data_IF_049342864070
#
_entry.id   IF_049342864070
#
_cell.length_a   1.000
_cell.length_b   1.000
_cell.length_c   1.000
_cell.angle_alpha   90.00
_cell.angle_beta   90.00
_cell.angle_gamma   90.00
#
_symmetry.space_group_name_H-M   'P 1'
#
loop_
_entity.id
_entity.type
_entity.pdbx_description
1 polymer ?
#
# COMPACT_ATOMS: atom_id res chain seq x y z
N UNK A 1 13.48 -34.25 6.68
CA UNK A 1 13.95 -33.32 7.23
C UNK A 1 14.60 -32.20 6.17
N UNK A 2 14.06 -31.52 5.47
CA UNK A 2 14.47 -30.62 4.42
C UNK A 2 13.37 -29.38 4.51
N UNK A 3 13.31 -29.11 5.47
CA UNK A 3 12.48 -27.19 5.91
C UNK A 3 12.95 -26.55 6.03
N UNK A 4 14.41 -26.05 5.77
CA UNK A 4 15.12 -25.12 6.74
C UNK A 4 15.79 -23.70 5.54
N UNK A 5 15.72 -24.21 4.26
CA UNK A 5 16.37 -23.13 2.94
C UNK A 5 15.29 -22.40 2.20
N UNK A 6 14.30 -22.86 1.86
CA UNK A 6 13.50 -22.19 1.00
C UNK A 6 12.98 -21.00 1.51
N UNK A 7 12.78 -21.08 2.70
CA UNK A 7 12.20 -19.64 3.33
C UNK A 7 13.19 -18.62 3.79
N UNK A 8 14.72 -19.08 3.48
CA UNK A 8 15.50 -18.01 3.54
C UNK A 8 16.06 -17.16 2.15
N UNK A 9 15.48 -18.26 1.37
CA UNK A 9 15.93 -17.64 -0.53
C UNK A 9 15.14 -17.09 -0.65
N UNK A 10 13.42 -17.40 -0.46
CA UNK A 10 12.45 -16.32 -0.86
C UNK A 10 12.55 -14.56 -1.01
N UNK A 11 13.25 -14.41 0.43
CA UNK A 11 13.42 -12.86 0.60
C UNK A 11 13.92 -12.09 0.34
N UNK A 12 14.79 -12.72 -0.50
CA UNK A 12 16.52 -12.41 -0.66
C UNK A 12 16.30 -12.38 -2.65
N UNK A 13 15.51 -13.31 -2.76
CA UNK A 13 14.94 -13.41 -4.38
C UNK A 13 13.75 -12.11 -4.80
N UNK A 14 12.99 -12.00 -3.58
CA UNK A 14 12.15 -10.74 -3.59
C UNK A 14 12.77 -9.32 -3.26
N UNK A 15 13.63 -9.40 -2.42
CA UNK A 15 14.72 -7.95 -2.25
C UNK A 15 15.36 -7.63 -3.76
N UNK A 16 15.96 -8.65 -4.00
CA UNK A 16 16.61 -8.41 -5.69
C UNK A 16 15.59 -8.07 -6.63
N UNK A 17 14.77 -8.96 -6.57
CA UNK A 17 13.69 -8.24 -7.86
C UNK A 17 12.87 -7.04 -7.82
N UNK A 18 12.76 -6.48 -6.23
CA UNK A 18 12.35 -5.67 -6.22
C UNK A 18 13.75 -3.98 -6.56
N UNK A 19 14.62 -4.07 -6.03
CA UNK A 19 15.82 -3.80 -5.92
C UNK A 19 16.57 -3.27 -7.98
N UNK A 20 16.08 -4.41 -8.71
CA UNK A 20 15.77 -4.54 -10.09
C UNK A 20 15.17 -3.58 -10.79
N UNK A 21 13.77 -4.11 -10.33
CA UNK A 21 12.31 -3.04 -10.80
C UNK A 21 12.53 -1.79 -10.71
N UNK A 22 12.94 -1.65 -9.13
CA UNK A 22 13.28 0.01 -9.34
C UNK A 22 13.91 0.39 -9.80
N UNK A 23 15.29 0.01 -9.96
CA UNK A 23 16.64 0.68 -10.64
C UNK A 23 16.21 0.50 -11.87
N UNK A 24 15.70 -0.42 -12.68
CA UNK A 24 14.94 -0.36 -14.31
C UNK A 24 14.57 1.06 -14.37
N UNK A 25 13.15 0.84 -13.42
CA UNK A 25 12.09 2.09 -13.75
C UNK A 25 13.15 3.60 -13.35
N UNK A 26 13.96 4.28 -12.52
CA UNK A 26 14.63 4.98 -12.35
C UNK A 26 15.53 5.32 -13.49
N UNK A 27 16.56 4.45 -13.96
CA UNK A 27 17.10 4.42 -15.18
C UNK A 27 16.50 5.04 -16.66
N UNK A 28 15.12 4.10 -16.80
CA UNK A 28 14.59 4.12 -17.69
C UNK A 28 14.07 5.59 -18.27
N UNK A 29 13.02 5.79 -16.59
CA UNK A 29 12.29 6.65 -16.47
C UNK A 29 12.70 8.79 -16.13
N UNK A 30 13.99 8.46 -15.96
CA UNK A 30 14.85 9.86 -14.74
C UNK A 30 14.08 10.21 -13.77
N UNK A 31 14.45 11.31 -13.53
CA UNK A 31 13.81 11.84 -11.71
C UNK A 31 12.36 12.75 -12.39
N UNK A 32 11.57 11.64 -13.19
CA UNK A 32 9.90 11.71 -13.48
C UNK A 32 9.42 12.14 -12.07
N UNK A 33 8.11 12.52 -11.87
CA UNK A 33 7.38 13.03 -10.68
C UNK A 33 6.62 11.70 -10.38
N UNK A 34 6.73 10.61 -10.74
CA UNK A 34 6.41 8.99 -10.27
C UNK A 34 7.88 8.91 -10.06
N UNK A 35 8.90 8.97 -10.64
CA UNK A 35 10.34 7.88 -10.03
C UNK A 35 10.30 9.23 -8.57
N UNK A 36 9.90 10.65 -8.50
CA UNK A 36 10.65 11.28 -6.92
C UNK A 36 9.39 10.48 -6.43
N UNK A 37 8.29 10.43 -6.58
CA UNK A 37 7.48 9.65 -5.69
C UNK A 37 7.71 8.32 -4.85
N UNK A 38 7.96 7.67 -6.10
CA UNK A 38 8.39 6.11 -5.21
C UNK A 38 10.16 6.32 -4.53
N UNK A 39 11.11 6.98 -4.86
CA UNK A 39 11.47 7.30 -4.20
C UNK A 39 11.62 7.90 -2.42
N UNK A 40 10.47 9.04 -2.85
CA UNK A 40 9.71 9.48 -1.52
C UNK A 40 9.35 8.19 -0.42
N UNK A 41 8.25 7.55 -1.18
CA UNK A 41 7.85 6.30 -0.42
C UNK A 41 8.69 5.13 0.14
N UNK A 42 10.15 4.96 -0.93
CA UNK A 42 11.25 3.82 -0.51
C UNK A 42 11.96 4.64 0.73
N UNK A 43 12.02 6.07 1.11
CA UNK A 43 12.66 6.91 1.80
C UNK A 43 11.74 6.43 3.09
N UNK A 44 11.03 7.07 2.90
CA UNK A 44 9.62 6.85 4.04
C UNK A 44 9.16 5.32 4.57
N UNK A 45 9.20 4.05 3.58
CA UNK A 45 9.78 2.89 4.37
C UNK A 45 10.85 2.35 5.21
N UNK A 46 12.16 3.30 4.53
CA UNK A 46 13.19 2.44 5.38
C UNK A 46 13.15 3.36 6.36
N UNK A 47 12.67 4.77 6.81
CA UNK A 47 12.40 5.54 8.02
C UNK A 47 11.57 4.60 8.68
N UNK A 48 10.42 4.13 8.02
CA UNK A 48 9.61 3.47 9.17
C UNK A 48 10.30 2.30 9.67
N UNK A 49 11.10 1.28 9.38
CA UNK A 49 12.22 -0.18 9.81
C UNK A 49 13.12 0.60 11.08
N UNK A 50 13.23 1.51 10.60
CA UNK A 50 14.57 2.44 11.63
C UNK A 50 13.19 3.12 12.97
N UNK A 51 12.36 3.69 12.55
CA UNK A 51 11.61 3.65 13.92
C UNK A 51 10.84 2.76 14.20
N UNK A 52 11.03 1.58 14.07
CA UNK A 52 9.71 0.64 14.56
C UNK A 52 9.63 0.70 16.08
N UNK A 53 10.60 0.64 17.00
CA UNK A 53 10.70 0.22 18.13
C UNK A 53 9.79 1.78 18.87
N UNK A 54 9.86 3.13 18.34
CA UNK A 54 9.59 4.15 18.45
C UNK A 54 7.53 3.99 18.19
N UNK A 55 7.02 3.08 17.09
CA UNK A 55 6.24 3.18 16.65
C UNK A 55 5.27 2.17 17.73
N UNK A 56 5.95 0.83 18.05
CA UNK A 56 5.66 0.18 18.99
C UNK A 56 5.12 0.80 20.26
N UNK A 57 6.51 1.64 21.36
CA UNK A 57 6.21 1.87 22.38
C UNK A 57 4.79 3.29 22.19
N UNK A 58 4.29 3.66 21.08
CA UNK A 58 3.76 5.09 20.91
C UNK A 58 2.08 4.15 20.87
N UNK A 59 1.88 3.20 20.09
CA UNK A 59 1.00 2.40 20.21
C UNK A 59 0.42 1.53 20.85
N UNK A 60 1.73 1.08 21.62
CA UNK A 60 1.61 -0.14 23.21
C UNK A 60 0.45 -0.33 23.72
N UNK A 61 -0.29 0.66 24.51
CA UNK A 61 -1.90 1.04 24.95
C UNK A 61 -3.16 0.50 24.09
N UNK A 62 -3.27 0.39 22.63
CA UNK A 62 -3.86 0.10 21.98
C UNK A 62 -4.40 -1.01 21.68
N UNK A 63 -6.03 -1.36 21.39
CA UNK A 63 -6.12 -2.79 20.98
C UNK A 63 -5.29 -2.61 19.79
N UNK A 64 -4.70 -4.28 19.09
CA UNK A 64 -4.40 -4.64 18.38
C UNK A 64 -5.11 -4.61 17.09
N UNK A 65 -6.29 -4.11 16.87
CA UNK A 65 -7.01 -4.09 15.83
C UNK A 65 -6.78 -2.39 15.76
N UNK A 66 -7.13 -1.76 16.25
CA UNK A 66 -7.07 -0.13 16.48
C UNK A 66 -5.73 0.19 15.65
N UNK A 67 -4.54 -0.59 16.34
CA UNK A 67 -2.97 -0.32 16.08
C UNK A 67 -2.92 -0.27 14.58
N UNK A 68 -3.17 -1.72 13.88
CA UNK A 68 -3.02 -2.07 12.75
C UNK A 68 -3.86 -1.00 12.38
N UNK A 69 -5.57 -0.73 11.75
CA UNK A 69 -5.70 0.29 10.94
C UNK A 69 -5.96 1.50 11.41
N UNK A 70 -5.30 2.16 12.41
CA UNK A 70 -5.46 3.72 12.70
C UNK A 70 -3.28 3.75 11.95
N UNK A 71 -2.74 2.79 12.35
CA UNK A 71 -1.28 3.18 11.94
C UNK A 71 -1.56 3.00 10.56
N UNK A 72 -2.41 2.05 10.03
CA UNK A 72 -2.08 1.66 8.34
C UNK A 72 -2.75 3.58 7.53
N UNK A 73 -3.74 4.08 7.99
CA UNK A 73 -4.12 4.69 7.40
C UNK A 73 -3.55 6.09 8.08
N UNK A 74 -2.83 6.53 8.76
CA UNK A 74 -1.79 7.32 8.85
C UNK A 74 -0.33 7.29 8.00
N UNK A 75 0.19 5.90 7.87
CA UNK A 75 1.21 6.05 6.68
C UNK A 75 0.54 6.04 5.66
N UNK A 76 -0.98 5.74 5.22
CA UNK A 76 -1.58 5.91 4.02
C UNK A 76 -1.63 7.75 3.77
N UNK A 77 -1.90 8.46 4.82
CA UNK A 77 -1.68 9.62 4.48
C UNK A 77 -0.40 9.87 3.94
N UNK A 78 0.47 9.84 4.75
CA UNK A 78 1.65 10.42 4.35
C UNK A 78 2.16 9.71 2.88
N UNK A 79 1.93 8.24 2.62
CA UNK A 79 2.00 8.66 1.03
C UNK A 79 1.11 9.07 0.05
N UNK A 80 -0.23 9.36 0.58
CA UNK A 80 -0.87 9.99 -0.57
C UNK A 80 0.13 11.58 -0.40
N UNK A 81 0.09 12.08 0.43
CA UNK A 81 1.08 13.10 0.56
C UNK A 81 1.96 13.38 -0.55
N UNK A 82 2.96 12.13 -0.59
CA UNK A 82 4.06 12.22 -2.06
C UNK A 82 3.14 11.89 -3.55
N UNK A 83 1.96 11.23 -3.33
CA UNK A 83 1.19 10.68 -5.01
C UNK A 83 0.55 12.20 -5.58
N UNK A 84 0.79 13.40 -4.34
CA UNK A 84 -0.01 14.20 -4.77
C UNK A 84 1.08 15.71 -6.10
N UNK A 85 2.09 14.99 -5.94
CA UNK A 85 3.00 15.32 -7.19
C UNK A 85 2.77 14.88 -8.60
N UNK A 86 2.25 13.04 -8.51
CA UNK A 86 2.86 12.49 -9.93
C UNK A 86 1.19 11.65 -9.69
N UNK A 87 0.41 11.43 -9.31
CA UNK A 87 -1.12 10.48 -9.89
C UNK A 87 -1.66 11.17 -7.91
N UNK A 88 -2.80 12.24 -7.59
CA UNK A 88 -3.69 12.29 -6.90
C UNK A 88 -4.60 11.42 -7.63
N UNK A 89 -5.59 11.42 -6.20
CA UNK A 89 -7.11 10.56 -6.32
C UNK A 89 -8.05 11.07 -7.81
N UNK A 90 -7.66 12.52 -8.21
CA UNK A 90 -8.13 13.71 -9.16
C UNK A 90 -6.87 14.01 -9.81
N UNK A 91 -6.70 14.16 -10.94
CA UNK A 91 -5.82 14.90 -11.98
C UNK A 91 -5.84 15.92 -11.19
N UNK A 92 -6.95 16.97 -10.86
CA UNK A 92 -7.04 18.59 -10.99
C UNK A 92 -6.63 18.62 -9.84
N UNK A 93 -6.37 18.08 -9.03
CA UNK A 93 -5.73 18.35 -7.60
C UNK A 93 -3.96 18.15 -7.10
N UNK A 94 -3.52 17.75 -8.43
CA UNK A 94 -1.93 17.83 -8.99
C UNK A 94 -1.22 19.27 -8.39
N UNK A 95 -0.56 18.98 -7.39
CA UNK A 95 0.34 19.89 -6.33
C UNK A 95 1.65 20.30 -8.33
N UNK A 96 1.66 20.97 -8.49
CA UNK A 96 2.55 21.69 -9.16
C UNK A 96 3.56 22.76 -8.64
N UNK A 97 4.66 23.28 -9.67
CA UNK A 97 5.65 24.35 -8.94
C UNK A 97 4.59 25.50 -9.03
N UNK A 98 3.62 25.82 -9.52
CA UNK A 98 2.54 26.85 -9.59
C UNK A 98 1.86 27.21 -8.59
N UNK A 99 1.40 25.85 -7.83
CA UNK A 99 0.66 25.60 -6.86
C UNK A 99 1.37 26.51 -5.54
N UNK A 100 0.23 27.10 -5.04
CA UNK A 100 0.74 27.75 -3.45
C UNK A 100 0.44 27.11 -2.73
N UNK A 101 1.52 27.19 -1.34
CA UNK A 101 1.57 26.29 -0.32
C UNK A 101 -0.04 26.15 0.51
N UNK A 102 -0.86 27.10 0.56
CA UNK A 102 -2.22 27.15 0.97
C UNK A 102 -3.13 26.22 -0.20
N UNK A 103 -2.61 26.60 -1.06
CA UNK A 103 -3.76 25.63 -2.03
C UNK A 103 -3.35 24.22 -2.15
N UNK A 104 -2.05 23.94 -2.20
CA UNK A 104 -1.37 22.28 -1.98
C UNK A 104 -2.07 21.50 -0.75
N UNK A 105 -1.90 22.76 0.32
CA UNK A 105 -2.72 22.02 1.76
C UNK A 105 -4.18 21.95 1.23
N UNK A 106 -4.88 22.63 0.60
CA UNK A 106 -6.64 22.40 0.46
C UNK A 106 -6.54 21.26 -0.82
N UNK A 107 -5.79 20.84 -1.54
CA UNK A 107 -5.96 19.67 -2.30
C UNK A 107 -5.89 18.39 -2.11
N UNK A 108 -4.35 18.50 -0.78
CA UNK A 108 -4.33 17.47 -0.20
C UNK A 108 -5.43 16.92 0.79
N UNK A 109 -5.84 18.03 1.44
CA UNK A 109 -6.87 17.09 2.10
C UNK A 109 -8.04 17.14 1.56
N UNK A 110 -8.60 17.86 0.09
CA UNK A 110 -9.38 17.14 -0.27
C UNK A 110 -9.14 15.95 -0.71
N UNK A 111 -7.80 15.81 -1.33
CA UNK A 111 -8.14 13.81 -1.90
C UNK A 111 -8.10 13.51 -0.53
N UNK A 112 -7.64 13.31 0.89
CA UNK A 112 -7.88 12.99 1.61
C UNK A 112 -9.13 12.39 2.07
N UNK A 113 -9.96 13.56 1.73
CA UNK A 113 -11.90 13.31 2.05
C UNK A 113 -12.12 11.73 1.50
N UNK A 114 -11.44 11.59 0.13
CA UNK A 114 -11.64 10.48 -0.42
C UNK A 114 -11.25 9.51 -0.63
N UNK A 115 -9.97 9.39 -0.22
CA UNK A 115 -9.13 8.38 -0.25
C UNK A 115 -8.98 7.67 1.56
N UNK A 116 -9.18 8.21 2.16
CA UNK A 116 -9.08 8.09 3.65
C UNK A 116 -9.80 7.09 3.81
N UNK A 117 -11.07 7.04 3.99
CA UNK A 117 -12.61 6.67 3.90
C UNK A 117 -12.06 5.55 3.16
N UNK A 118 -11.49 5.18 2.06
CA UNK A 118 -11.43 3.75 1.30
C UNK A 118 -9.91 3.66 2.52
N UNK A 119 -9.14 4.17 3.15
CA UNK A 119 -8.07 2.94 3.15
C UNK A 119 -8.90 2.34 4.86
N UNK A 120 -9.68 3.27 5.25
CA UNK A 120 -10.13 2.29 6.70
C UNK A 120 -10.56 1.58 6.19
N UNK A 121 -12.10 1.12 4.83
CA UNK A 121 -12.46 -0.17 4.92
C UNK A 121 -11.37 -1.03 4.44
N UNK A 122 -10.16 -0.86 3.18
CA UNK A 122 -9.11 -2.02 2.66
C UNK A 122 -8.77 -2.47 4.57
N UNK A 123 -8.30 -1.64 5.01
CA UNK A 123 -7.44 -1.76 6.41
C UNK A 123 -8.13 -3.08 7.39
N UNK A 124 -9.44 -2.01 7.69
CA UNK A 124 -10.59 -3.07 8.24
C UNK A 124 -10.95 -4.76 7.47
N UNK A 125 -10.67 -4.39 6.33
CA UNK A 125 -11.35 -5.79 5.76
C UNK A 125 -10.06 -6.81 5.55
N UNK A 126 -8.68 -5.99 5.71
CA UNK A 126 -7.20 -6.57 5.97
C UNK A 126 -7.24 -7.54 7.25
N UNK A 127 -7.59 -6.53 7.67
CA UNK A 127 -7.35 -6.98 9.50
C UNK A 127 -8.76 -8.19 9.87
N UNK A 128 -9.36 -8.28 8.94
CA UNK A 128 -10.35 -9.63 8.90
C UNK A 128 -10.02 -10.65 8.39
N UNK A 129 -9.41 -10.68 7.60
CA UNK A 129 -8.34 -11.58 6.71
C UNK A 129 -7.11 -12.01 7.33
N UNK A 130 -6.48 -11.13 8.44
CA UNK A 130 -4.95 -11.78 8.76
C UNK A 130 -5.40 -12.38 10.54
N UNK A 131 -6.84 -12.06 10.97
CA UNK A 131 -6.86 -12.80 11.93
C UNK A 131 -7.93 -13.64 11.48
N UNK A 132 -8.18 -14.05 10.57
CA UNK A 132 -9.02 -15.24 10.02
C UNK A 132 -7.98 -16.20 9.26
N UNK A 133 -7.28 -16.55 8.57
CA UNK A 133 -5.73 -16.52 8.11
C UNK A 133 -4.58 -16.25 8.75
N UNK A 134 -3.67 -17.46 8.75
CA UNK A 134 -2.49 -17.30 9.47
C UNK A 134 -1.40 -16.95 8.11
N UNK A 135 -0.65 -15.82 7.90
CA UNK A 135 0.14 -15.44 7.33
C UNK A 135 1.24 -15.50 7.53
N UNK A 136 2.73 -15.73 7.17
CA UNK A 136 3.54 -15.57 7.34
C UNK A 136 4.44 -14.37 7.26
N UNK A 137 5.33 -13.62 7.32
CA UNK A 137 5.20 -12.24 7.37
C UNK A 137 6.18 -12.20 5.11
N UNK A 138 6.22 -13.11 5.10
CA UNK A 138 6.86 -12.77 3.76
C UNK A 138 5.78 -13.24 3.02
N UNK A 139 4.44 -14.15 3.33
CA UNK A 139 3.32 -14.44 2.50
C UNK A 139 2.50 -13.17 2.57
N UNK A 140 2.38 -12.37 4.03
CA UNK A 140 1.30 -11.35 3.33
C UNK A 140 2.62 -10.45 3.27
N UNK A 141 3.46 -9.56 3.03
CA UNK A 141 4.30 -9.24 2.44
C UNK A 141 3.85 -8.63 0.49
N UNK A 142 3.69 -10.02 0.25
CA UNK A 142 3.31 -10.37 -1.33
C UNK A 142 2.13 -10.67 -1.33
N UNK A 143 0.90 -10.99 -0.36
CA UNK A 143 -0.24 -11.25 -1.12
C UNK A 143 -0.56 -9.65 -0.65
N UNK A 144 -0.61 -9.08 0.57
CA UNK A 144 -1.18 -8.00 0.47
C UNK A 144 -0.82 -6.83 -0.71
N UNK A 145 0.32 -6.86 -0.57
CA UNK A 145 0.87 -6.09 -1.48
C UNK A 145 0.33 -5.83 -3.04
N UNK A 146 0.84 -7.36 -3.78
CA UNK A 146 -0.05 -7.75 -5.07
C UNK A 146 -1.38 -7.04 -4.89
N UNK A 147 -2.27 -7.67 -4.26
CA UNK A 147 -3.97 -7.65 -3.87
C UNK A 147 -4.00 -5.99 -3.89
N UNK A 148 -3.20 -5.18 -3.18
CA UNK A 148 -3.68 -3.65 -3.53
C UNK A 148 -3.05 -3.63 -4.53
N UNK A 149 -2.06 -3.95 -4.99
CA UNK A 149 -1.47 -3.05 -6.79
C UNK A 149 -2.32 -3.45 -6.99
N UNK A 150 -3.13 -4.49 -7.42
CA UNK A 150 -3.82 -4.84 -8.30
C UNK A 150 -5.31 -4.09 -8.03
N UNK A 151 -5.47 -3.92 -7.25
CA UNK A 151 -6.73 -3.69 -6.64
C UNK A 151 -7.05 -2.28 -7.08
N UNK A 152 -5.93 -0.96 -7.24
CA UNK A 152 -6.05 -0.04 -7.00
C UNK A 152 -5.60 0.59 -8.49
N UNK A 153 -6.07 0.03 -9.81
CA UNK A 153 -6.25 0.03 -10.87
C UNK A 153 -4.91 -0.77 -11.47
N UNK A 154 -4.07 -1.50 -10.62
CA UNK A 154 -3.16 -2.16 -11.67
C UNK A 154 -3.55 -3.37 -12.48
N UNK A 155 -4.66 -4.11 -12.20
CA UNK A 155 -5.60 -4.64 -12.74
C UNK A 155 -5.73 -4.46 -14.24
N UNK A 156 -6.12 -3.46 -14.73
CA UNK A 156 -6.44 -2.91 -15.47
C UNK A 156 -5.33 -2.99 -16.40
N UNK A 157 -4.19 -1.96 -16.15
CA UNK A 157 -2.64 -2.04 -16.85
C UNK A 157 -2.27 -2.95 -17.02
N UNK A 158 -2.09 -3.93 -15.87
CA UNK A 158 -1.27 -5.52 -16.46
C UNK A 158 -1.98 -6.15 -17.55
N UNK A 159 -3.75 -6.19 -17.44
CA UNK A 159 -4.18 -6.68 -19.07
C UNK A 159 -3.77 -6.08 -20.29
N UNK A 160 -3.51 -4.56 -19.99
CA UNK A 160 -2.96 -4.36 -21.34
C UNK A 160 -1.38 -4.45 -21.36
N UNK A 161 -0.88 -4.89 -20.28
CA UNK A 161 0.90 -4.54 -20.32
C UNK A 161 1.25 -5.99 -19.46
N UNK A 162 1.15 -6.97 -19.68
CA UNK A 162 1.44 -8.19 -18.79
C UNK A 162 2.89 -8.72 -18.54
N UNK A 163 3.89 -7.69 -19.62
CA UNK A 163 5.06 -7.94 -19.82
C UNK A 163 5.54 -7.66 -18.74
N UNK A 164 4.95 -6.25 -17.90
CA UNK A 164 4.77 -5.66 -16.68
C UNK A 164 5.02 -6.31 -15.34
N UNK A 165 3.83 -7.23 -15.48
CA UNK A 165 4.00 -8.35 -13.81
C UNK A 165 5.44 -8.25 -13.87
N UNK A 166 6.80 -8.58 -14.53
CA UNK A 166 7.99 -8.46 -14.00
C UNK A 166 8.47 -7.37 -13.02
N UNK A 167 7.64 -6.13 -13.05
CA UNK A 167 7.73 -5.26 -12.57
C UNK A 167 6.95 -4.60 -11.25
N UNK A 168 6.14 -5.99 -11.03
CA UNK A 168 5.26 -5.87 -9.97
C UNK A 168 5.81 -5.70 -8.99
N UNK A 169 7.14 -5.78 -8.36
CA UNK A 169 7.68 -4.94 -6.89
C UNK A 169 7.41 -3.46 -6.64
N UNK A 170 7.30 -2.75 -8.00
CA UNK A 170 7.62 -1.18 -8.27
C UNK A 170 6.23 -0.21 -7.92
N UNK A 171 4.98 -1.09 -8.37
CA UNK A 171 3.92 -0.51 -7.85
C UNK A 171 3.63 -1.18 -6.63
N UNK A 172 3.92 -2.60 -5.74
CA UNK A 172 3.82 -2.77 -4.55
C UNK A 172 4.38 -1.92 -3.81
N UNK A 173 5.35 -1.12 -3.94
CA UNK A 173 6.15 -0.40 -2.43
C UNK A 173 5.06 0.57 -1.64
N UNK A 174 4.40 1.21 -2.83
CA UNK A 174 3.21 2.00 -2.25
C UNK A 174 2.39 0.86 -0.57
N UNK A 175 1.94 -0.09 -1.26
CA UNK A 175 1.34 -1.12 -0.21
C UNK A 175 2.28 -1.77 0.86
N UNK A 176 3.61 -1.88 0.74
CA UNK A 176 4.70 -2.18 1.57
C UNK A 176 4.73 -0.69 2.47
N UNK A 177 4.95 0.34 1.94
CA UNK A 177 5.14 1.30 2.96
C UNK A 177 3.81 1.79 4.46
N UNK A 178 2.45 1.04 3.93
CA UNK A 178 1.29 1.56 4.70
C UNK A 178 1.43 0.04 5.01
N UNK A 179 1.51 -1.19 5.18
CA UNK A 179 1.27 -2.52 5.38
C UNK A 179 2.12 -2.85 6.72
N UNK A 180 3.47 -2.70 6.07
CA UNK A 180 4.45 -3.71 6.68
C UNK A 180 4.58 -3.69 8.18
N UNK A 181 4.95 -2.29 8.56
CA UNK A 181 4.97 -1.34 9.38
C UNK A 181 3.63 -1.98 10.75
N UNK A 182 2.16 -1.77 9.90
CA UNK A 182 0.91 -2.43 11.15
C UNK A 182 1.03 -3.99 11.27
N UNK A 183 1.62 -4.58 10.49
CA UNK A 183 1.14 -5.87 10.44
C UNK A 183 2.09 -6.63 11.52
N UNK A 184 3.85 -5.52 11.24
CA UNK A 184 4.76 -6.29 12.12
C UNK A 184 4.19 -5.89 13.64
N UNK A 185 4.07 -5.17 14.12
CA UNK A 185 3.27 -4.27 14.95
C UNK A 185 2.09 -5.30 15.68
N UNK A 186 1.54 -6.04 14.68
CA UNK A 186 0.68 -6.93 15.28
C UNK A 186 0.33 -8.38 15.15
N UNK A 187 1.28 -8.78 14.32
CA UNK A 187 1.39 -10.34 14.22
C UNK A 187 1.61 -11.33 15.36
N UNK A 188 2.15 -10.73 16.80
CA UNK A 188 2.03 -11.85 17.56
C UNK A 188 0.77 -11.51 18.35
N UNK A 189 -0.48 -10.68 18.49
CA UNK A 189 -1.24 -10.18 19.43
C UNK A 189 -2.27 -10.90 18.34
N UNK A 190 -2.63 -11.57 17.07
CA UNK A 190 -3.50 -11.87 16.28
C UNK A 190 -4.12 -13.25 17.10
N UNK A 191 -5.32 -13.36 16.33
CA UNK A 191 -5.70 -15.06 17.14
C UNK A 191 -5.06 -16.13 16.78
N UNK A 192 -4.68 -16.99 17.44
CA UNK A 192 -4.01 -18.32 17.63
C UNK A 192 -4.38 -19.39 16.87
N UNK A 193 -5.67 -19.29 16.25
CA UNK A 193 -6.87 -20.84 16.04
C UNK A 193 -6.87 -20.25 14.46
N UNK A 194 -5.96 -19.02 13.94
CA UNK A 194 -5.92 -18.85 12.54
C UNK A 194 -5.19 -20.23 11.84
N UNK A 195 -6.08 -20.38 10.38
CA UNK A 195 -5.77 -21.58 9.55
C UNK A 195 -4.52 -21.26 8.55
N UNK A 196 -3.82 -22.13 8.72
CA UNK A 196 -3.03 -21.99 6.90
C UNK A 196 -3.34 -22.39 6.11
N UNK A 197 -4.17 -22.03 5.50
CA UNK A 197 -5.19 -22.69 3.98
C UNK A 197 -4.47 -21.76 3.18
N UNK A 198 -4.96 -22.53 1.74
CA UNK A 198 -4.76 -22.09 0.37
C UNK A 198 -5.56 -20.52 0.40
N UNK A 199 -7.11 -20.89 0.84
CA UNK A 199 -8.10 -19.85 0.84
C UNK A 199 -7.50 -18.72 1.57
N UNK A 200 -6.60 -18.49 2.16
CA UNK A 200 -5.48 -17.14 2.92
C UNK A 200 -5.20 -16.38 1.42
N UNK A 201 -5.59 -17.41 0.14
CA UNK A 201 -4.75 -16.12 -1.30
C UNK A 201 -6.32 -15.31 -1.68
N UNK A 202 -7.27 -16.01 -1.23
CA UNK A 202 -8.58 -15.23 -1.81
C UNK A 202 -8.77 -13.95 -1.26
N UNK A 203 -7.87 -13.53 -0.04
CA UNK A 203 -7.62 -12.14 0.10
C UNK A 203 -7.24 -11.21 -1.14
N UNK A 204 -6.68 -11.74 -2.12
CA UNK A 204 -6.62 -10.81 -3.15
C UNK A 204 -7.80 -10.17 -3.93
N UNK A 205 -8.92 -11.48 -4.09
CA UNK A 205 -10.23 -11.16 -4.77
C UNK A 205 -10.76 -9.95 -4.02
N UNK A 206 -10.58 -10.07 -2.70
CA UNK A 206 -11.56 -9.50 -1.40
C UNK A 206 -11.21 -8.44 -1.42
N UNK A 207 -9.75 -7.77 -1.46
CA UNK A 207 -9.10 -6.66 -1.31
C UNK A 207 -9.38 -5.95 -2.72
N UNK A 208 -9.08 -6.77 -4.05
CA UNK A 208 -9.74 -6.34 -5.17
C UNK A 208 -10.85 -5.62 -5.53
N UNK A 209 -11.79 -6.66 -4.81
CA UNK A 209 -13.11 -6.11 -4.77
C UNK A 209 -13.76 -5.08 -4.08
N UNK A 210 -12.92 -4.62 -2.76
CA UNK A 210 -12.98 -3.60 -1.97
C UNK A 210 -12.46 -2.36 -2.25
N UNK A 211 -11.16 -2.54 -3.15
CA UNK A 211 -10.82 -1.31 -4.07
C UNK A 211 -11.16 -0.94 -5.18
N UNK A 212 -12.35 -1.76 -6.22
CA UNK A 212 -13.40 -1.64 -7.09
C UNK A 212 -14.76 -0.45 -6.68
N UNK A 213 -15.28 -1.08 -5.56
CA UNK A 213 -16.12 -0.75 -4.80
C UNK A 213 -15.43 0.70 -4.23
N UNK A 214 -14.72 0.91 -3.75
CA UNK A 214 -14.07 2.21 -3.18
C UNK A 214 -13.86 3.35 -4.28
N UNK A 215 -12.91 2.51 -5.70
CA UNK A 215 -12.95 2.88 -6.49
C UNK A 215 -14.18 3.88 -7.23
N UNK A 216 -14.93 3.32 -7.15
CA UNK A 216 -16.66 3.69 -8.05
C UNK A 216 -17.03 4.71 -7.34
N UNK A 217 -16.95 4.49 -6.24
CA UNK A 217 -17.86 5.51 -5.20
C UNK A 217 -17.10 6.52 -4.72
N UNK A 218 -15.45 6.77 -5.54
CA UNK A 218 -15.16 8.31 -5.11
C UNK A 218 -15.16 8.58 -6.39
N UNK A 219 -15.19 7.92 -8.08
CA UNK A 219 -15.43 8.23 -9.09
C UNK A 219 -16.88 9.16 -9.34
N UNK A 220 -17.65 8.07 -8.47
CA UNK A 220 -19.33 8.48 -8.52
C UNK A 220 -19.41 9.67 -7.37
N UNK A 221 -19.04 10.53 -6.35
CA UNK A 221 -18.89 11.43 -5.89
C UNK A 221 -18.06 12.60 -6.39
N UNK A 222 -16.54 12.22 -6.99
CA UNK A 222 -15.74 13.33 -7.84
C UNK A 222 -16.42 13.44 -8.62
N UNK A 223 -17.01 12.65 -9.70
CA UNK A 223 -18.14 13.34 -10.80
C UNK A 223 -19.44 14.33 -10.23
N UNK A 224 -19.86 14.54 -8.94
CA UNK A 224 -21.14 14.87 -8.93
C UNK A 224 -20.38 16.45 -7.87
N UNK A 225 -19.07 16.27 -7.43
CA UNK A 225 -18.20 17.51 -7.18
C UNK A 225 -17.76 18.03 -8.34
N UNK A 226 -17.48 17.84 -9.51
CA UNK A 226 -17.05 18.18 -10.63
C UNK A 226 -15.71 17.98 -10.57
N UNK A 227 -14.89 17.20 -9.87
CA UNK A 227 -13.23 16.62 -10.19
C UNK A 227 -12.92 15.74 -11.27
N UNK A 228 -14.12 15.47 -11.93
CA UNK A 228 -13.78 14.19 -12.93
C UNK A 228 -14.47 15.07 -14.01
N UNK A 229 -13.86 15.08 -15.11
CA UNK A 229 -14.42 15.37 -16.60
C UNK A 229 -14.22 14.41 -17.14
#
# INVERSE_FOLDING_TARGET
>A
MFKSLAWLTWPRLYLLWACVSIALALSAGGFSAENITRLGVLAFLLFQGLTRSYWQKLFSGRKPQVRFILLGCLLAVGVEGFHMISMPVFAALKITAETTFFQGLGFYALDLLFTLPAYLLVFSLIWHLINRYAYGFWHYTLVMGLAQALGDGGLYFFIGAPALLLFLPYPMTNYHAINLLPYALVQEDLNPERKSNWRSNLAIVWVILAYFVCGAVIQGLGRVFGLVS
#
